data_IF_335273419959
#
_entry.id   IF_335273419959
#
_cell.length_a   1.000
_cell.length_b   1.000
_cell.length_c   1.000
_cell.angle_alpha   90.00
_cell.angle_beta   90.00
_cell.angle_gamma   90.00
#
_symmetry.space_group_name_H-M   'P 1'
#
loop_
_entity.id
_entity.type
_entity.pdbx_description
1 polymer ?
#
# COMPACT_ATOMS: atom_id res chain seq x y z
N UNK A 1 -19.48 13.61 5.09
CA UNK A 1 -18.30 12.96 4.84
C UNK A 1 -17.03 13.79 4.59
N UNK A 2 -15.75 13.80 5.68
CA UNK A 2 -14.75 14.41 6.17
C UNK A 2 -14.04 14.42 4.81
N UNK A 3 -13.57 14.87 3.61
CA UNK A 3 -13.15 14.51 2.34
C UNK A 3 -11.67 14.23 2.08
N UNK A 4 -11.48 15.00 3.63
CA UNK A 4 -9.49 14.99 3.74
C UNK A 4 -8.78 13.41 3.68
N UNK A 5 -9.56 12.60 4.67
CA UNK A 5 -8.98 10.94 4.98
C UNK A 5 -9.59 10.60 3.54
N UNK A 6 -9.93 10.53 2.51
CA UNK A 6 -10.89 9.85 1.30
C UNK A 6 -8.98 9.93 0.31
N UNK A 7 -9.02 11.69 0.29
CA UNK A 7 -7.87 11.62 -0.19
C UNK A 7 -6.17 11.13 -0.40
N UNK A 8 -6.41 10.90 1.07
CA UNK A 8 -5.16 10.88 1.53
C UNK A 8 -4.54 9.04 1.32
N UNK A 9 -5.72 8.50 1.62
CA UNK A 9 -4.93 7.12 1.36
C UNK A 9 -5.21 6.51 -0.63
N UNK A 10 -5.51 7.63 -1.02
CA UNK A 10 -5.39 7.44 -2.51
C UNK A 10 -3.95 7.97 -3.05
N UNK A 11 -3.56 8.97 -2.45
CA UNK A 11 -1.91 9.82 -2.56
C UNK A 11 -0.86 8.68 -1.95
N UNK A 12 -1.10 7.78 -0.70
CA UNK A 12 -0.11 7.13 -0.74
C UNK A 12 -0.28 5.97 -1.23
N UNK A 13 -0.96 5.43 -2.06
CA UNK A 13 -1.59 4.26 -2.72
C UNK A 13 -0.61 4.52 -4.07
N UNK A 14 -0.82 5.61 -4.54
CA UNK A 14 -0.27 5.89 -5.29
C UNK A 14 1.63 6.21 -5.27
N UNK A 15 1.49 6.77 -4.10
CA UNK A 15 3.55 6.62 -4.23
C UNK A 15 3.87 5.48 -3.96
N UNK A 16 3.13 4.66 -3.57
CA UNK A 16 3.74 2.77 -3.11
C UNK A 16 3.71 2.26 -4.21
N UNK A 17 2.69 2.55 -5.10
CA UNK A 17 2.68 2.19 -6.44
C UNK A 17 3.93 2.71 -7.30
N UNK A 18 4.52 3.84 -6.95
CA UNK A 18 5.52 4.69 -7.88
C UNK A 18 6.54 4.44 -7.76
N UNK A 19 6.92 4.10 -6.38
CA UNK A 19 7.99 3.53 -5.55
C UNK A 19 8.29 1.80 -5.88
N UNK A 20 7.48 1.16 -6.03
CA UNK A 20 7.45 -0.25 -6.18
C UNK A 20 8.24 -0.22 -7.45
N UNK A 21 7.23 0.49 -8.47
CA UNK A 21 7.72 0.33 -10.29
C UNK A 21 9.36 0.62 -9.91
N UNK A 22 9.89 1.74 -9.43
CA UNK A 22 11.20 3.01 -9.03
C UNK A 22 12.13 1.24 -8.44
N UNK A 23 11.51 0.61 -7.07
CA UNK A 23 12.16 -0.59 -6.67
C UNK A 23 13.02 -1.56 -7.81
N UNK A 24 11.59 -2.10 -8.63
CA UNK A 24 11.92 -3.24 -10.23
C UNK A 24 12.65 -2.81 -10.76
N UNK A 25 12.31 -1.51 -11.26
CA UNK A 25 13.76 -0.67 -12.32
C UNK A 25 14.77 -0.59 -11.63
N UNK A 26 15.10 0.03 -10.50
CA UNK A 26 16.57 -0.29 -9.88
C UNK A 26 17.35 -1.24 -9.89
N UNK A 27 16.54 -2.62 -9.19
CA UNK A 27 16.97 -3.80 -9.10
C UNK A 27 17.56 -4.56 -10.82
N UNK A 28 16.68 -4.39 -11.83
CA UNK A 28 17.05 -4.97 -13.65
C UNK A 28 17.85 -4.04 -13.80
N UNK A 29 18.64 -2.63 -13.38
CA UNK A 29 20.05 -2.14 -13.93
C UNK A 29 20.88 -2.31 -12.80
N UNK A 30 20.72 -3.10 -11.81
CA UNK A 30 21.62 -3.23 -10.91
C UNK A 30 22.12 -2.24 -10.00
N UNK A 31 21.12 -1.22 -9.95
CA UNK A 31 21.57 -0.12 -8.44
C UNK A 31 20.74 -0.83 -7.31
N UNK A 32 20.92 0.03 -6.48
CA UNK A 32 20.75 -0.53 -4.95
C UNK A 32 19.52 -0.03 -5.12
N UNK A 33 18.27 -0.90 -4.86
CA UNK A 33 16.82 -0.61 -4.77
C UNK A 33 16.28 -0.79 -3.24
N UNK A 34 16.64 -0.45 -2.48
CA UNK A 34 16.71 -1.02 -0.74
C UNK A 34 15.75 0.15 -0.38
N UNK A 35 16.15 1.43 -0.73
CA UNK A 35 15.36 2.58 -0.17
C UNK A 35 14.27 2.83 -1.15
N UNK A 36 13.93 2.45 -2.02
CA UNK A 36 12.56 2.52 -3.33
C UNK A 36 12.05 0.81 -2.80
N UNK A 37 12.63 0.16 -2.18
CA UNK A 37 11.90 -1.41 -1.52
C UNK A 37 11.37 -0.39 -0.30
N UNK A 38 11.70 0.21 0.91
CA UNK A 38 11.65 1.01 2.02
C UNK A 38 10.58 1.48 1.58
N UNK A 39 10.41 2.52 0.99
CA UNK A 39 9.68 3.41 0.16
C UNK A 39 8.27 3.02 0.63
N UNK A 40 8.45 2.05 -0.73
CA UNK A 40 6.90 1.20 -1.36
C UNK A 40 6.46 0.52 -0.40
N UNK A 41 6.91 -0.01 0.93
CA UNK A 41 5.81 -1.04 1.99
C UNK A 41 5.81 0.37 2.60
N UNK A 42 5.98 1.26 2.85
CA UNK A 42 5.98 2.29 4.18
C UNK A 42 4.68 3.21 3.48
N UNK A 43 4.72 3.62 2.27
CA UNK A 43 3.42 4.04 1.56
C UNK A 43 2.26 2.95 1.64
N UNK A 44 2.63 1.89 1.47
CA UNK A 44 1.39 0.60 1.54
C UNK A 44 1.19 0.94 2.67
N UNK A 45 2.04 0.61 4.46
CA UNK A 45 1.15 0.89 5.38
C UNK A 45 0.72 2.07 5.44
N UNK A 46 1.15 3.34 5.24
CA UNK A 46 0.54 4.61 5.46
C UNK A 46 -1.18 4.63 4.62
N UNK A 47 -1.09 4.01 3.72
CA UNK A 47 -2.18 3.77 3.07
C UNK A 47 -3.31 3.38 3.56
N UNK A 48 -3.04 1.87 4.63
CA UNK A 48 -3.69 1.10 5.36
C UNK A 48 -4.36 1.86 6.79
N UNK A 49 -3.09 2.22 6.93
CA UNK A 49 -3.33 3.94 8.16
C UNK A 49 -4.52 4.86 7.92
N UNK A 50 -4.21 5.32 6.69
CA UNK A 50 -5.54 6.32 6.08
C UNK A 50 -6.42 5.79 5.81
N UNK A 51 -6.75 4.55 5.67
CA UNK A 51 -8.01 3.91 5.17
C UNK A 51 -8.87 3.69 6.72
N UNK A 52 -7.85 2.95 7.63
CA UNK A 52 -8.19 2.77 9.15
C UNK A 52 -9.19 4.16 9.56
N UNK A 53 -8.43 5.46 9.29
CA UNK A 53 -8.44 6.60 9.65
C UNK A 53 -9.88 6.80 9.20
N UNK A 54 -10.38 6.59 7.88
CA UNK A 54 -11.30 6.93 7.13
C UNK A 54 -12.57 5.93 8.10
N UNK A 55 -12.24 4.71 7.89
CA UNK A 55 -13.58 3.99 8.68
C UNK A 55 -13.86 4.49 10.22
N UNK A 56 -12.83 4.75 11.03
CA UNK A 56 -12.88 5.44 12.22
C UNK A 56 -13.61 6.54 12.33
N UNK A 57 -13.90 7.27 11.10
CA UNK A 57 -14.28 8.69 10.71
C UNK A 57 -15.81 8.08 10.82
N UNK A 58 -16.09 6.82 10.08
CA UNK A 58 -17.26 6.68 10.08
C UNK A 58 -18.30 6.15 11.29
N UNK A 59 -17.50 5.21 12.12
CA UNK A 59 -17.94 5.05 13.20
C UNK A 59 -18.16 6.13 14.39
N UNK A 60 -17.42 6.94 14.18
CA UNK A 60 -17.81 8.29 15.42
C UNK A 60 -18.40 9.16 14.43
N UNK A 61 -18.82 8.78 13.94
CA UNK A 61 -20.62 9.79 12.65
C UNK A 61 -21.28 8.96 12.95
N UNK A 62 -21.65 7.71 13.23
CA UNK A 62 -22.52 6.53 13.14
C UNK A 62 -23.27 6.37 11.85
N UNK A 63 -22.51 6.13 11.05
CA UNK A 63 -22.63 6.19 9.44
C UNK A 63 -22.66 4.30 9.46
N UNK A 64 -23.20 3.99 9.69
CA UNK A 64 -23.47 2.40 9.70
C UNK A 64 -23.66 1.94 8.00
N UNK A 65 -24.60 2.74 7.92
CA UNK A 65 -24.75 2.33 5.92
C UNK A 65 -23.47 2.45 5.48
N UNK A 66 -22.54 3.81 5.43
CA UNK A 66 -21.25 3.36 4.48
C UNK A 66 -20.73 2.28 5.21
N UNK A 67 -20.22 2.19 6.85
CA UNK A 67 -19.88 1.05 7.00
C UNK A 67 -20.58 -0.06 6.45
N UNK A 68 -21.05 -0.55 6.35
CA UNK A 68 -22.34 -1.81 5.58
C UNK A 68 -21.98 -2.18 4.31
N UNK A 69 -22.20 -0.67 3.71
CA UNK A 69 -21.73 -0.99 2.12
C UNK A 69 -20.74 -1.41 1.45
N UNK A 70 -19.36 -0.17 2.23
CA UNK A 70 -18.09 -0.03 1.41
C UNK A 70 -17.03 -0.54 2.45
N UNK A 71 -17.02 -0.86 3.40
CA UNK A 71 -16.00 -1.39 4.07
C UNK A 71 -15.87 -2.92 3.40
N UNK A 72 -16.36 -3.90 3.43
CA UNK A 72 -16.02 -5.51 3.16
C UNK A 72 -15.64 -5.36 1.75
N UNK A 73 -16.02 -4.61 0.44
CA UNK A 73 -15.31 -4.15 -0.04
C UNK A 73 -14.40 -3.63 -0.47
N UNK A 74 -13.83 -3.02 0.38
CA UNK A 74 -12.67 -2.30 0.31
C UNK A 74 -11.40 -2.90 1.25
N UNK A 75 -11.80 -3.87 2.17
CA UNK A 75 -11.27 -4.84 2.77
C UNK A 75 -10.46 -5.79 1.90
N UNK A 76 -11.36 -6.62 1.10
CA UNK A 76 -10.96 -7.38 0.21
C UNK A 76 -10.17 -7.04 -0.47
N UNK A 77 -10.37 -5.97 -0.92
CA UNK A 77 -9.35 -5.37 -2.61
C UNK A 77 -8.22 -5.03 -1.58
N UNK A 78 -7.93 -4.15 -0.51
CA UNK A 78 -6.75 -4.31 0.45
C UNK A 78 -6.30 -5.27 1.01
N UNK A 79 -6.95 -6.49 1.31
CA UNK A 79 -5.81 -7.83 1.55
C UNK A 79 -5.07 -8.16 0.32
N UNK A 80 -5.65 -8.01 -0.77
CA UNK A 80 -5.33 -8.45 -2.63
C UNK A 80 -3.95 -7.68 -2.87
N UNK A 81 -4.49 -6.62 -2.67
CA UNK A 81 -3.50 -5.48 -2.94
C UNK A 81 -1.92 -5.00 -2.04
N UNK A 82 -2.33 -4.95 -0.72
CA UNK A 82 -1.47 -5.63 -0.20
C UNK A 82 -0.65 -6.78 -0.74
N UNK A 83 -0.70 -7.58 -0.17
CA UNK A 83 -0.15 -9.28 -0.55
C UNK A 83 0.48 -8.88 -1.62
N UNK A 84 0.23 -8.07 -2.87
CA UNK A 84 0.88 -7.68 -4.16
C UNK A 84 1.98 -7.07 -3.41
N UNK A 85 1.82 -5.53 -3.04
CA UNK A 85 2.54 -5.10 -3.23
C UNK A 85 4.06 -5.02 -2.36
N UNK A 86 3.78 -6.19 -0.97
CA UNK A 86 4.24 -6.90 -0.37
C UNK A 86 5.55 -7.88 -0.82
N UNK A 87 4.66 -8.75 -1.90
CA UNK A 87 5.41 -9.79 -2.62
C UNK A 87 6.07 -8.79 -3.73
N UNK A 88 5.83 -8.36 -4.62
CA UNK A 88 6.52 -7.23 -5.35
C UNK A 88 7.56 -6.24 -5.00
N UNK A 89 7.45 -5.98 -3.52
CA UNK A 89 8.38 -5.37 -3.06
C UNK A 89 10.00 -5.74 -2.76
N UNK A 90 9.15 -7.08 -2.25
CA UNK A 90 10.49 -8.22 -1.41
C UNK A 90 10.76 -8.67 -2.82
N UNK A 91 10.86 -8.82 -3.95
CA UNK A 91 11.05 -9.86 -4.85
C UNK A 91 12.64 -9.65 -5.41
N UNK A 92 13.14 -8.52 -5.44
CA UNK A 92 14.62 -8.16 -5.69
C UNK A 92 15.17 -8.68 -4.66
N UNK A 93 15.01 -8.82 -3.39
CA UNK A 93 15.63 -9.41 -2.51
C UNK A 93 15.94 -10.87 -2.21
N UNK A 94 14.57 -11.09 -2.80
CA UNK A 94 14.59 -12.68 -2.22
C UNK A 94 15.14 -13.03 -4.50
N UNK A 95 15.11 -12.82 -5.02
CA UNK A 95 15.96 -12.72 -6.45
C UNK A 95 17.71 -12.87 -6.13
N UNK A 96 17.78 -11.68 -5.94
CA UNK A 96 19.42 -11.30 -4.98
C UNK A 96 19.97 -12.13 -3.95
N UNK A 97 19.05 -12.69 -3.17
CA UNK A 97 19.63 -14.24 -2.24
C UNK A 97 19.25 -15.22 -2.75
N UNK A 98 18.59 -16.27 -4.06
CA UNK A 98 18.83 -16.48 -4.92
C UNK A 98 19.63 -16.72 -5.61
N UNK A 99 20.55 -15.92 -6.29
CA UNK A 99 21.93 -16.05 -7.01
C UNK A 99 22.92 -15.82 -6.36
N UNK A 100 22.99 -15.39 -5.30
CA UNK A 100 24.14 -15.46 -3.88
C UNK A 100 24.62 -17.06 -3.56
N UNK A 101 23.30 -18.11 -3.98
CA UNK A 101 23.59 -19.82 -3.63
C UNK A 101 24.20 -20.35 -4.94
#
# INVERSE_FOLDING_TARGET
>A
MNRGCIILWLIFGLLAITATFINLYMFGTGKDYKLAMAMGLSFTALTLVADYSMVSNWVKAEDWAALSDVVPTMEKAFWILTSIAILLNITPTLLELKNRK
#
